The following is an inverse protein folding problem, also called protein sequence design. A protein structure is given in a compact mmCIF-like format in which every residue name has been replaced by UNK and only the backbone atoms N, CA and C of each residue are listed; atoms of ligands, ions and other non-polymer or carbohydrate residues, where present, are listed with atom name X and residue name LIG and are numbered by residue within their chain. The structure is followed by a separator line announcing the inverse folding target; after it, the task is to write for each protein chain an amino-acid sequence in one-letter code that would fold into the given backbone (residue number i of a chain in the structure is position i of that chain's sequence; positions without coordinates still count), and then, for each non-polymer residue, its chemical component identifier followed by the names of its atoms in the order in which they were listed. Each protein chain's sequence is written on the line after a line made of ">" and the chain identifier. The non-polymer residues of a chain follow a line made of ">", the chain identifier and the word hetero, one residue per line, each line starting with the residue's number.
data_IF_188501614948
#
_entry.id   IF_188501614948
#
_cell.length_a   1.000
_cell.length_b   1.000
_cell.length_c   1.000
_cell.angle_alpha   90.00
_cell.angle_beta   90.00
_cell.angle_gamma   90.00
#
_symmetry.space_group_name_H-M   'P 1'
#
loop_
_entity.id
_entity.type
_entity.pdbx_description
1 polymer ?
#
# COMPACT_ATOMS: atom_id res chain seq x y z
N UNK A 1 44.17 -16.78 25.26
CA UNK A 1 42.23 -16.30 25.41
C UNK A 1 42.22 -15.11 24.72
N UNK A 2 42.27 -14.83 23.75
CA UNK A 2 41.94 -13.27 23.06
C UNK A 2 40.95 -13.94 21.59
N UNK A 3 39.76 -13.85 21.41
CA UNK A 3 39.10 -13.47 19.80
C UNK A 3 37.56 -13.95 20.39
N UNK A 4 36.79 -12.55 20.65
CA UNK A 4 35.88 -12.79 20.52
C UNK A 4 34.83 -10.76 20.55
N UNK A 5 35.21 -10.35 19.75
CA UNK A 5 34.98 -8.57 19.11
C UNK A 5 34.38 -8.42 17.99
N UNK A 6 34.60 -9.25 16.77
CA UNK A 6 34.32 -8.44 15.57
C UNK A 6 33.18 -9.20 15.16
N UNK A 7 31.90 -8.96 15.77
CA UNK A 7 30.97 -9.61 15.33
C UNK A 7 29.70 -8.35 14.98
N UNK A 8 29.60 -7.40 15.89
CA UNK A 8 28.88 -6.07 16.27
C UNK A 8 28.59 -4.98 15.54
N UNK A 9 30.21 -4.74 14.59
CA UNK A 9 30.21 -3.74 13.95
C UNK A 9 29.48 -3.79 12.51
N UNK A 10 29.60 -5.66 11.62
CA UNK A 10 28.60 -5.33 10.31
C UNK A 10 27.36 -5.44 10.73
N UNK A 11 26.56 -5.69 11.48
CA UNK A 11 25.05 -5.91 11.76
C UNK A 11 24.45 -4.30 11.65
N UNK A 12 25.64 -3.21 12.46
CA UNK A 12 25.00 -2.15 12.29
C UNK A 12 25.22 -1.44 11.19
N UNK A 13 26.12 -1.59 10.26
CA UNK A 13 26.56 -1.00 9.56
C UNK A 13 25.16 -1.31 8.07
N UNK A 14 24.78 -3.02 8.31
CA UNK A 14 24.11 -3.58 7.49
C UNK A 14 22.62 -3.14 7.89
N UNK A 15 22.23 -2.68 8.85
CA UNK A 15 20.96 -1.82 9.23
C UNK A 15 20.78 -0.78 8.95
N UNK A 16 21.56 0.00 9.51
CA UNK A 16 21.77 1.52 8.45
C UNK A 16 21.81 1.75 6.99
N UNK A 17 22.07 0.68 6.47
CA UNK A 17 22.15 0.85 5.01
C UNK A 17 20.56 0.32 4.40
N UNK A 18 20.31 -0.65 5.24
CA UNK A 18 18.87 -1.04 4.54
C UNK A 18 17.66 -0.04 5.14
N UNK A 19 18.07 0.70 5.84
CA UNK A 19 17.08 2.14 6.67
C UNK A 19 17.05 3.01 5.52
N UNK A 20 17.94 2.77 4.54
CA UNK A 20 17.90 4.14 3.42
C UNK A 20 16.95 3.58 2.49
N UNK A 21 16.22 2.55 2.20
CA UNK A 21 15.22 2.18 1.19
C UNK A 21 14.31 2.92 1.38
N UNK A 22 13.91 3.79 -0.28
CA UNK A 22 12.61 4.27 0.31
C UNK A 22 11.37 3.43 0.31
N UNK A 23 11.20 1.67 0.14
CA UNK A 23 10.42 1.30 0.29
C UNK A 23 10.36 0.62 1.79
N UNK A 24 11.29 0.65 2.53
CA UNK A 24 11.58 0.14 3.79
C UNK A 24 10.84 1.02 4.41
N UNK A 25 10.90 2.87 4.34
CA UNK A 25 10.37 3.70 4.83
C UNK A 25 8.61 3.80 4.43
N UNK A 26 8.22 3.88 3.73
CA UNK A 26 7.22 3.16 2.85
C UNK A 26 6.07 2.11 3.58
N UNK A 27 6.80 1.16 4.27
CA UNK A 27 6.16 -0.17 5.37
C UNK A 27 6.71 0.04 6.37
N UNK A 28 6.94 1.22 6.71
CA UNK A 28 7.43 1.23 8.43
C UNK A 28 8.67 0.16 8.76
N UNK A 29 9.65 -0.71 7.68
CA UNK A 29 10.37 -1.60 8.17
C UNK A 29 10.67 -2.55 7.29
N UNK A 30 11.86 -3.73 7.12
CA UNK A 30 11.68 -4.93 7.17
C UNK A 30 10.87 -6.23 7.74
N UNK A 31 10.23 -5.76 8.75
CA UNK A 31 9.14 -6.32 9.14
C UNK A 31 7.40 -6.75 8.87
N UNK A 32 7.09 -5.45 8.52
CA UNK A 32 6.09 -4.98 7.82
C UNK A 32 6.47 -5.88 6.30
N UNK A 33 7.04 -5.42 5.75
CA UNK A 33 7.32 -5.85 4.36
C UNK A 33 7.18 -7.48 4.32
N UNK A 34 8.07 -8.00 5.13
CA UNK A 34 7.77 -9.67 5.57
C UNK A 34 6.02 -9.90 5.38
N UNK A 35 5.42 -9.60 5.84
CA UNK A 35 4.10 -9.38 6.52
C UNK A 35 3.18 -9.15 4.92
N UNK A 36 3.65 -8.37 4.15
CA UNK A 36 3.20 -8.29 3.05
C UNK A 36 4.05 -9.31 1.65
N UNK A 37 5.09 -9.69 1.74
CA UNK A 37 6.24 -10.83 1.19
C UNK A 37 5.23 -11.92 0.99
N UNK A 38 4.89 -12.20 2.44
CA UNK A 38 4.57 -13.36 2.49
C UNK A 38 3.60 -14.03 3.98
N UNK A 39 2.28 -13.31 3.11
CA UNK A 39 1.27 -13.06 4.05
C UNK A 39 0.51 -14.95 4.36
N UNK A 40 0.05 -15.10 5.52
CA UNK A 40 -0.84 -16.05 5.59
C UNK A 40 -2.42 -16.16 5.18
N UNK A 41 -3.07 -14.68 5.01
CA UNK A 41 -3.93 -14.25 4.41
C UNK A 41 -4.29 -12.60 4.31
N UNK A 42 -5.19 -12.24 3.02
CA UNK A 42 -5.34 -10.90 2.70
C UNK A 42 -6.76 -10.59 2.43
N UNK A 43 -6.97 -9.85 3.23
CA UNK A 43 -8.52 -9.45 3.43
C UNK A 43 -8.12 -8.48 2.38
N UNK A 44 -9.58 -8.01 1.92
CA UNK A 44 -10.35 -6.41 1.32
C UNK A 44 -11.49 -6.15 1.84
N UNK A 45 -11.27 -4.42 1.85
CA UNK A 45 -12.28 -3.82 2.47
C UNK A 45 -12.56 -2.83 1.62
N UNK A 46 -14.10 -2.54 0.93
CA UNK A 46 -14.59 -1.32 0.82
C UNK A 46 -14.38 -0.03 1.67
N UNK A 47 -13.76 0.93 1.54
CA UNK A 47 -14.00 2.36 2.23
C UNK A 47 -15.44 3.21 2.22
N UNK A 48 -15.83 3.72 2.65
CA UNK A 48 -16.63 5.27 2.70
C UNK A 48 -16.01 6.33 3.05
N UNK A 49 -17.07 7.33 2.83
CA UNK A 49 -16.35 9.05 2.40
C UNK A 49 -16.01 9.02 3.96
N UNK A 50 -14.16 10.20 4.07
CA UNK A 50 -14.20 10.19 4.84
C UNK A 50 -14.94 11.15 6.16
N UNK A 51 -14.75 11.26 7.30
CA UNK A 51 -15.28 12.37 8.19
C UNK A 51 -15.26 13.91 7.68
N UNK A 52 -16.44 14.21 7.54
CA UNK A 52 -16.66 16.27 6.74
C UNK A 52 -16.56 16.11 5.44
N UNK A 53 -16.86 14.49 4.69
CA UNK A 53 -17.39 14.52 3.39
C UNK A 53 -16.03 14.45 2.14
N UNK A 54 -16.52 14.03 0.67
CA UNK A 54 -15.65 13.14 -0.29
C UNK A 54 -15.28 15.07 -1.48
N UNK A 55 -14.72 15.51 -1.65
CA UNK A 55 -13.10 15.09 -1.47
C UNK A 55 -12.91 16.63 -0.02
N UNK A 56 -12.45 15.67 1.03
CA UNK A 56 -11.76 16.43 2.23
C UNK A 56 -10.82 17.70 1.36
N UNK A 57 -11.27 19.15 2.58
CA UNK A 57 -10.83 19.68 2.66
C UNK A 57 -8.83 19.66 2.95
N UNK A 58 -8.74 18.61 3.74
CA UNK A 58 -7.20 18.75 4.41
C UNK A 58 -7.62 17.18 4.36
N UNK A 59 -6.06 16.96 4.67
CA UNK A 59 -5.51 15.44 4.48
C UNK A 59 -6.21 15.18 5.66
N UNK A 60 -6.77 13.74 5.52
CA UNK A 60 -7.70 13.09 6.62
C UNK A 60 -6.85 11.42 6.49
N UNK A 61 -6.37 11.01 8.02
CA UNK A 61 -5.34 10.24 7.81
C UNK A 61 -6.78 8.97 7.62
N UNK A 62 -5.60 7.82 7.02
CA UNK A 62 -6.59 6.52 6.19
C UNK A 62 -7.31 5.96 7.33
N UNK A 63 -6.77 5.81 8.51
CA UNK A 63 -7.33 5.44 9.78
C UNK A 63 -8.89 5.35 10.27
N UNK A 64 -9.26 7.14 9.67
CA UNK A 64 -10.56 7.61 10.25
C UNK A 64 -11.77 7.42 8.91
N UNK A 65 -10.95 6.71 7.64
CA UNK A 65 -12.01 6.13 7.07
C UNK A 65 -13.01 4.83 7.54
N UNK A 66 -14.40 5.10 7.46
CA UNK A 66 -15.45 3.80 7.58
C UNK A 66 -15.44 3.01 6.96
N UNK A 67 -15.23 1.46 6.81
CA UNK A 67 -15.33 0.54 6.18
C UNK A 67 -16.66 0.54 5.95
N UNK A 68 -16.85 -0.17 4.53
CA UNK A 68 -18.38 0.20 4.28
C UNK A 68 -18.39 -1.25 4.01
N UNK A 69 -17.54 -1.91 3.27
CA UNK A 69 -17.80 -3.70 2.82
C UNK A 69 -16.47 -4.22 3.49
N UNK A 70 -17.03 -5.70 3.52
CA UNK A 70 -15.66 -6.63 3.89
C UNK A 70 -16.05 -7.46 5.61
N UNK A 71 -14.50 -8.18 5.32
CA UNK A 71 -13.87 -8.56 4.96
C UNK A 71 -13.95 -8.99 3.62
N UNK A 72 -13.49 -9.06 2.75
CA UNK A 72 -13.35 -10.21 1.32
C UNK A 72 -12.00 -10.94 0.98
N UNK A 73 -12.08 -12.38 1.81
CA UNK A 73 -10.74 -13.02 1.58
C UNK A 73 -10.41 -12.70 -0.21
N UNK A 74 -9.21 -12.09 -0.40
CA UNK A 74 -8.56 -12.07 -1.37
C UNK A 74 -8.01 -13.29 -1.51
N UNK A 75 -8.32 -13.91 -3.37
CA UNK A 75 -8.34 -15.24 -4.09
C UNK A 75 -6.26 -15.19 -3.70
N UNK A 76 -6.03 -16.58 -3.47
CA UNK A 76 -4.81 -16.81 -3.82
C UNK A 76 -3.88 -16.27 -5.10
N UNK A 77 -4.28 -16.70 -6.31
CA UNK A 77 -3.81 -15.92 -7.11
C UNK A 77 -3.38 -14.93 -7.69
N UNK A 78 -4.56 -14.13 -6.81
CA UNK A 78 -4.18 -12.36 -6.95
C UNK A 78 -3.52 -11.90 -6.02
N UNK A 79 -3.68 -12.34 -4.70
CA UNK A 79 -2.34 -12.21 -3.78
C UNK A 79 -0.78 -12.39 -3.74
N UNK A 80 -0.21 -13.42 -4.73
CA UNK A 80 1.28 -13.26 -5.52
C UNK A 80 1.27 -11.77 -6.00
N UNK A 81 -0.14 -11.75 -7.04
CA UNK A 81 0.18 -10.24 -8.01
C UNK A 81 0.19 -9.12 -7.05
N UNK A 82 -0.64 -8.84 -6.53
CA UNK A 82 -0.61 -7.46 -4.86
C UNK A 82 0.66 -7.53 -4.40
N UNK A 83 0.78 -8.40 -3.69
CA UNK A 83 2.38 -8.36 -3.35
C UNK A 83 3.52 -8.19 -3.93
N UNK A 84 3.64 -9.11 -5.23
CA UNK A 84 5.09 -8.68 -5.97
C UNK A 84 4.94 -7.08 -6.34
N UNK A 85 3.22 -6.59 -6.90
CA UNK A 85 2.91 -5.24 -7.10
C UNK A 85 3.69 -4.08 -6.21
N UNK A 86 3.56 -4.76 -4.95
CA UNK A 86 3.44 -3.65 -3.65
C UNK A 86 4.69 -3.72 -3.28
N UNK A 87 5.56 -4.94 -3.21
CA UNK A 87 7.36 -4.77 -3.41
C UNK A 87 7.85 -4.94 -4.18
N UNK A 88 7.79 -4.31 -5.27
CA UNK A 88 8.33 -4.24 -6.56
C UNK A 88 8.41 -2.15 -6.70
N UNK A 89 10.24 -2.19 -6.68
CA UNK A 89 10.56 -0.86 -6.62
C UNK A 89 9.98 -0.06 -7.83
N UNK A 90 9.98 -0.15 -9.26
CA UNK A 90 9.38 0.75 -10.57
C UNK A 90 8.09 0.80 -10.19
N UNK A 91 7.09 -0.27 -9.12
CA UNK A 91 5.73 0.58 -9.06
C UNK A 91 5.86 2.59 -8.49
N UNK A 92 6.47 2.52 -7.73
CA UNK A 92 6.57 3.76 -7.03
C UNK A 92 7.54 4.99 -7.93
N UNK A 93 6.55 6.21 -7.28
CA UNK A 93 7.25 7.33 -8.56
C UNK A 93 8.02 8.27 -7.45
N UNK A 94 9.33 7.66 -6.87
CA UNK A 94 10.04 8.38 -6.08
C UNK A 94 10.38 9.60 -6.24
N UNK A 95 11.00 9.85 -7.29
CA UNK A 95 11.58 11.03 -7.86
C UNK A 95 10.58 12.23 -7.85
N UNK A 96 9.54 12.05 -7.91
CA UNK A 96 8.25 13.19 -8.25
C UNK A 96 7.26 13.87 -7.08
N UNK A 97 6.51 14.75 -7.22
CA UNK A 97 5.63 15.16 -6.31
C UNK A 97 4.68 15.43 -7.23
N UNK A 98 3.25 14.77 -6.74
CA UNK A 98 2.16 14.16 -7.43
C UNK A 98 1.71 15.62 -7.07
N UNK A 99 0.64 16.37 -7.85
CA UNK A 99 -0.38 17.64 -7.63
C UNK A 99 -1.50 17.04 -7.49
N UNK A 100 -2.26 16.22 -6.64
CA UNK A 100 -3.27 15.74 -6.56
C UNK A 100 -3.82 16.37 -5.08
N UNK A 101 -4.95 16.44 -4.70
CA UNK A 101 -5.82 16.90 -3.82
C UNK A 101 -5.55 15.83 -2.83
N UNK A 102 -6.24 16.36 -0.96
CA UNK A 102 -5.88 15.09 -0.66
C UNK A 102 -6.71 14.05 -1.10
N UNK A 103 -5.84 12.56 -0.68
CA UNK A 103 -6.18 11.49 -0.80
C UNK A 103 -7.52 10.81 -0.30
N UNK A 104 -8.59 10.37 -1.22
CA UNK A 104 -9.91 9.80 -0.88
C UNK A 104 -9.57 8.07 -1.30
N UNK A 105 -8.94 7.29 0.06
CA UNK A 105 -8.85 5.94 -0.40
C UNK A 105 -10.63 5.24 -0.25
N UNK A 106 -10.45 4.31 -0.99
CA UNK A 106 -11.76 3.60 -1.67
C UNK A 106 -11.48 2.29 -1.06
N UNK A 107 -10.29 1.65 -1.00
CA UNK A 107 -9.95 -0.16 -0.57
C UNK A 107 -9.00 -0.13 0.48
N UNK A 108 -9.09 -0.80 1.21
CA UNK A 108 -7.94 -1.38 2.28
C UNK A 108 -7.49 -2.76 2.51
N UNK A 109 -6.37 -2.78 1.88
CA UNK A 109 -6.20 -4.55 2.04
C UNK A 109 -5.31 -4.26 3.56
N UNK A 110 -5.48 -5.84 4.53
CA UNK A 110 -4.74 -5.93 5.08
C UNK A 110 -4.68 -7.28 5.33
N UNK A 111 -3.02 -7.52 4.94
CA UNK A 111 -2.11 -8.54 5.05
C UNK A 111 -1.77 -9.11 6.60
N UNK A 112 -1.98 -10.65 6.29
CA UNK A 112 -1.91 -11.29 7.99
C UNK A 112 -0.90 -12.05 7.74
N UNK A 113 0.19 -11.78 9.05
CA UNK A 113 1.39 -13.17 9.06
C UNK A 113 1.73 -13.42 10.59
N UNK A 114 0.93 -14.51 10.79
CA UNK A 114 0.75 -15.13 12.29
C UNK A 114 0.06 -13.85 13.36
N UNK A 115 0.62 -13.31 13.97
CA UNK A 115 -0.18 -12.39 14.65
C UNK A 115 0.25 -11.20 14.28
N UNK A 116 0.94 -10.38 13.47
CA UNK A 116 1.28 -9.53 12.71
C UNK A 116 0.03 -9.14 12.07
N UNK A 117 -0.52 -7.73 11.45
CA UNK A 117 -1.07 -7.10 10.58
C UNK A 117 -0.66 -6.01 9.58
N UNK A 118 -0.53 -5.58 8.30
CA UNK A 118 -0.58 -4.46 8.25
C UNK A 118 -1.67 -4.24 6.92
N UNK A 119 -2.03 -2.79 6.94
CA UNK A 119 -3.22 -2.65 6.06
C UNK A 119 -2.61 -1.23 5.22
N UNK A 120 -2.80 -1.81 4.03
CA UNK A 120 -2.63 -1.00 2.73
C UNK A 120 -3.56 -0.46 2.59
N UNK A 121 -3.90 1.20 2.31
CA UNK A 121 -4.90 2.04 1.63
C UNK A 121 -4.48 2.51 1.05
N UNK A 122 -5.67 2.33 -0.48
CA UNK A 122 -5.36 2.47 -1.86
C UNK A 122 -6.37 3.62 -2.25
N UNK A 123 -6.16 4.92 -2.79
CA UNK A 123 -6.58 6.02 -3.40
C UNK A 123 -6.24 5.71 -5.10
N UNK A 124 -7.28 5.13 -5.64
CA UNK A 124 -7.18 5.32 -6.74
C UNK A 124 -7.85 6.65 -8.05
N UNK A 125 -8.07 7.36 -7.33
CA UNK A 125 -8.47 8.40 -7.95
C UNK A 125 -6.55 9.47 -7.91
N UNK A 126 -5.98 9.17 -7.16
CA UNK A 126 -4.30 9.98 -6.97
C UNK A 126 -3.73 8.71 -7.57
N UNK A 127 -4.08 7.50 -7.40
CA UNK A 127 -2.62 6.83 -7.95
C UNK A 127 -1.91 6.50 -6.44
N UNK A 128 -2.22 6.77 -5.02
CA UNK A 128 -1.71 7.16 -3.74
C UNK A 128 -2.27 5.72 -2.71
N UNK A 129 -0.74 4.89 -2.52
CA UNK A 129 -1.44 4.14 -1.55
C UNK A 129 -0.60 4.72 0.15
N UNK A 130 -1.34 4.69 1.39
CA UNK A 130 -0.21 4.49 2.42
C UNK A 130 -0.75 3.21 3.07
N UNK A 131 0.49 2.93 4.08
CA UNK A 131 0.85 2.13 4.68
C UNK A 131 0.85 2.17 6.44
N UNK A 132 -0.46 1.38 7.02
CA UNK A 132 -0.36 1.36 8.57
C UNK A 132 -0.64 0.58 9.53
N UNK A 133 0.26 0.34 10.96
CA UNK A 133 -0.29 -0.61 11.37
C UNK A 133 -0.38 -0.34 12.83
N UNK A 134 -1.41 -1.29 13.38
CA UNK A 134 -1.28 -0.50 15.32
C UNK A 134 -1.93 1.20 15.37
N UNK A 135 -2.30 1.43 14.55
CA UNK A 135 -2.89 2.72 14.88
C UNK A 135 -1.67 3.77 14.15
N UNK A 136 -0.82 3.50 13.72
CA UNK A 136 0.25 4.13 13.22
C UNK A 136 0.72 3.56 11.58
N UNK A 137 0.33 5.03 11.00
CA UNK A 137 0.66 5.09 9.83
C UNK A 137 2.22 5.41 9.37
N UNK A 138 2.71 5.02 8.42
CA UNK A 138 4.37 4.81 8.08
C UNK A 138 4.64 5.47 7.17
N UNK A 139 4.21 5.31 5.76
CA UNK A 139 4.44 6.33 4.62
C UNK A 139 3.30 5.99 3.83
N UNK A 140 3.57 7.41 2.39
CA UNK A 140 2.73 7.24 1.64
C UNK A 140 3.39 7.54 -0.05
N UNK A 141 3.06 6.80 -0.95
CA UNK A 141 4.02 7.14 -1.94
C UNK A 141 2.51 6.48 -3.28
N UNK A 142 2.74 7.55 -4.37
CA UNK A 142 2.21 7.05 -5.65
C UNK A 142 2.68 5.26 -6.18
N UNK A 143 1.71 5.01 -6.73
CA UNK A 143 1.69 3.48 -7.60
C UNK A 143 1.39 3.50 -8.82
N UNK A 144 1.60 4.52 -9.95
CA UNK A 144 0.71 4.61 -11.18
C UNK A 144 1.68 3.39 -12.06
N UNK A 145 2.54 3.44 -11.58
CA UNK A 145 3.21 2.03 -12.49
C UNK A 145 2.80 0.93 -12.48
N UNK A 146 1.80 0.80 -11.14
CA UNK A 146 1.31 -0.59 -10.80
C UNK A 146 -0.40 -0.53 -10.67
N UNK A 147 -1.19 0.81 -11.45
CA UNK A 147 -2.45 0.87 -11.43
C UNK A 147 -3.06 -0.33 -11.94
N UNK A 148 -2.55 -0.50 -13.35
CA UNK A 148 -3.13 -1.50 -14.26
C UNK A 148 -3.68 -2.86 -13.15
N UNK A 149 -2.24 -3.24 -12.78
CA UNK A 149 -2.11 -4.57 -11.51
C UNK A 149 -3.22 -4.32 -10.53
N UNK A 150 -3.14 -3.35 -10.53
CA UNK A 150 -3.80 -3.20 -8.76
C UNK A 150 -5.45 -3.43 -9.20
N UNK A 151 -5.71 -2.63 -9.59
CA UNK A 151 -7.22 -2.27 -10.35
C UNK A 151 -7.67 -3.88 -11.08
N UNK A 152 -6.65 -4.59 -12.01
CA UNK A 152 -7.17 -5.72 -12.09
C UNK A 152 -7.64 -6.83 -10.72
N UNK A 153 -6.88 -6.96 -10.30
CA UNK A 153 -6.47 -7.82 -8.58
C UNK A 153 -8.04 -7.29 -8.06
N UNK A 154 -8.33 -6.29 -8.12
CA UNK A 154 -9.05 -5.63 -7.20
C UNK A 154 -10.47 -5.84 -7.77
N UNK A 155 -10.82 -6.18 -9.43
CA UNK A 155 -11.50 -6.35 -10.21
C UNK A 155 -12.10 -7.74 -9.94
N UNK A 156 -11.24 -8.78 -9.45
CA UNK A 156 -11.25 -9.96 -9.05
C UNK A 156 -11.69 -10.31 -8.04
N UNK A 157 -11.38 -9.60 -7.00
CA UNK A 157 -11.83 -9.69 -5.47
C UNK A 157 -13.10 -8.94 -5.25
N UNK A 158 -14.08 -7.87 -6.14
CA UNK A 158 -14.74 -7.39 -5.76
C UNK A 158 -15.82 -7.20 -7.42
N UNK A 159 -16.10 -8.16 -7.63
CA UNK A 159 -16.95 -8.55 -8.80
C UNK A 159 -18.21 -8.41 -9.16
N UNK A 160 -18.59 -7.44 -8.11
CA UNK A 160 -19.31 -6.92 -7.89
C UNK A 160 -19.89 -6.12 -7.58
N UNK A 161 -18.95 -5.18 -7.38
CA UNK A 161 -19.08 -3.62 -6.85
C UNK A 161 -18.82 -2.83 -8.16
N UNK A 162 -20.12 -2.21 -8.12
CA UNK A 162 -19.93 -1.28 -9.62
C UNK A 162 -18.82 -0.22 -9.68
N UNK A 163 -18.14 0.46 -8.23
CA UNK A 163 -17.36 1.41 -8.55
C UNK A 163 -15.95 1.08 -8.66
N UNK A 164 -15.43 -0.50 -8.20
CA UNK A 164 -14.43 -1.09 -8.69
C UNK A 164 -14.63 -1.44 -9.93
N UNK A 165 -15.64 -2.38 -10.51
CA UNK A 165 -15.78 -2.61 -11.99
C UNK A 165 -15.35 -1.37 -13.08
N UNK A 166 -16.33 -0.14 -12.60
CA UNK A 166 -15.72 1.07 -13.24
C UNK A 166 -14.84 1.59 -13.70
N UNK A 167 -13.27 1.23 -12.14
CA UNK A 167 -12.05 1.70 -12.36
C UNK A 167 -11.16 1.73 -13.42
N UNK A 168 -10.56 2.26 -14.58
CA UNK A 168 -9.75 2.23 -15.34
C UNK A 168 -8.72 1.39 -15.24
N UNK A 169 -8.11 0.23 -15.90
CA UNK A 169 -6.58 -0.29 -15.18
C UNK A 169 -5.56 0.91 -15.52
N UNK A 170 -5.91 1.71 -16.65
CA UNK A 170 -5.08 2.93 -17.01
C UNK A 170 -5.06 4.15 -16.59
N UNK A 171 -4.48 4.60 -15.81
CA UNK A 171 -4.61 6.20 -15.74
C UNK A 171 -4.82 7.00 -17.12
N UNK A 172 -5.77 7.30 -17.08
CA UNK A 172 -6.22 8.40 -18.75
C UNK A 172 -5.31 9.34 -18.11
N UNK A 173 -4.40 9.14 -19.02
CA UNK A 173 -3.44 10.44 -18.90
C UNK A 173 -4.55 11.81 -19.50
N UNK A 174 -3.63 12.92 -18.01
CA UNK A 174 -3.75 14.43 -19.10
C UNK A 174 -2.59 13.79 -19.84
N UNK A 175 -3.22 13.69 -21.27
CA UNK A 175 -2.29 13.31 -22.72
C UNK A 175 -1.13 14.99 -22.49
N UNK A 176 0.08 14.42 -22.32
CA UNK A 176 1.18 15.19 -22.06
C UNK A 176 1.30 15.71 -23.72
N UNK A 177 1.14 17.01 -23.84
CA UNK A 177 1.27 17.46 -25.07
C UNK A 177 2.56 18.07 -24.86
N UNK A 178 3.44 16.92 -25.65
CA UNK A 178 5.04 17.04 -25.94
C UNK A 178 5.29 18.01 -26.66
#
# INVERSE_FOLDING_TARGET
>A
MVAVVTACAIIGGAYAYFNRSPLVKLFGGVSNMRVVRHPTRVEAYLLGDPPGGSPPEHYVSPLDYPVTAGPIVVPSNSVGIISEALLANDTYGWEWDKACGPPVYGVKLSFYQAKDRLDVYLCFQCDVLTTARDGQVFGSEDFDNARHVLVKALKQVFPNDKVIEELSEQRLGIIGVR
#
